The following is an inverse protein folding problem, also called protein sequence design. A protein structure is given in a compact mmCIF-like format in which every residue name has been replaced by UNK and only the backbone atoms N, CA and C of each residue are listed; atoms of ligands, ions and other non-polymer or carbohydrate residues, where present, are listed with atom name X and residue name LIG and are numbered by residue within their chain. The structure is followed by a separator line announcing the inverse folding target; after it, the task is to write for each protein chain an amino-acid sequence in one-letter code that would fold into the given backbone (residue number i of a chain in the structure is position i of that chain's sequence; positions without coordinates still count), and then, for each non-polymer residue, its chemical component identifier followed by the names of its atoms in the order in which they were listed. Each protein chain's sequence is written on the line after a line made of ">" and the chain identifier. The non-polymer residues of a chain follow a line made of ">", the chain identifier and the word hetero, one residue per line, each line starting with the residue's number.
data_IF_317928361833
#
_entry.id   IF_317928361833
#
_cell.length_a   1.000
_cell.length_b   1.000
_cell.length_c   1.000
_cell.angle_alpha   90.00
_cell.angle_beta   90.00
_cell.angle_gamma   90.00
#
_symmetry.space_group_name_H-M   'P 1'
#
loop_
_entity.id
_entity.type
_entity.pdbx_description
1 polymer ?
#
# COMPACT_ATOMS: atom_id res chain seq x y z
N UNK A 1 51.09 -8.58 -36.28
CA UNK A 1 52.69 -6.92 -36.04
C UNK A 1 52.33 -6.08 -35.33
N UNK A 2 52.29 -6.04 -34.27
CA UNK A 2 53.72 -5.46 -33.35
C UNK A 2 54.20 -4.29 -33.95
N UNK A 3 54.08 -3.23 -33.20
CA UNK A 3 54.95 -2.53 -32.48
C UNK A 3 54.22 -1.24 -31.66
N UNK A 4 54.37 -0.57 -30.87
CA UNK A 4 55.37 -0.32 -29.65
C UNK A 4 55.06 1.29 -29.69
N UNK A 5 54.86 1.70 -28.06
CA UNK A 5 55.51 2.50 -26.78
C UNK A 5 55.37 3.71 -27.04
N UNK A 6 54.46 4.25 -25.87
CA UNK A 6 54.09 5.79 -25.76
C UNK A 6 53.46 5.86 -24.24
N UNK A 7 54.19 5.77 -23.51
CA UNK A 7 53.43 5.87 -21.94
C UNK A 7 54.68 7.17 -21.58
N UNK A 8 53.22 7.97 -21.40
CA UNK A 8 54.07 9.09 -20.02
C UNK A 8 52.95 9.33 -19.37
N UNK A 9 52.66 9.08 -17.75
CA UNK A 9 52.88 9.51 -17.05
C UNK A 9 53.42 10.63 -16.31
N UNK A 10 52.81 11.71 -15.79
CA UNK A 10 52.38 12.64 -14.92
C UNK A 10 51.77 13.02 -13.72
N UNK A 11 52.19 13.31 -12.40
CA UNK A 11 51.54 13.04 -11.09
C UNK A 11 51.17 14.53 -10.67
N UNK A 12 49.65 14.49 -9.62
CA UNK A 12 49.82 15.74 -8.83
C UNK A 12 49.91 17.13 -8.13
N UNK A 13 48.66 17.62 -7.66
CA UNK A 13 49.14 18.28 -6.45
C UNK A 13 47.89 19.10 -5.93
N UNK A 14 46.78 18.85 -5.33
CA UNK A 14 46.59 19.48 -3.61
C UNK A 14 46.66 20.77 -3.41
N UNK A 15 45.72 21.64 -2.50
CA UNK A 15 46.00 22.83 -2.68
C UNK A 15 44.48 23.18 -1.91
N UNK A 16 43.80 22.91 -0.40
CA UNK A 16 43.07 23.76 -0.04
C UNK A 16 44.60 24.69 0.69
N UNK A 17 43.89 26.27 0.33
CA UNK A 17 44.21 26.97 1.77
C UNK A 17 42.81 28.28 1.83
N UNK A 18 42.60 28.40 2.73
CA UNK A 18 41.95 28.93 3.79
C UNK A 18 42.74 30.54 4.33
N UNK A 19 41.88 31.28 4.44
CA UNK A 19 41.82 32.20 6.26
C UNK A 19 42.25 33.60 5.09
N UNK A 20 40.75 34.16 6.12
CA UNK A 20 40.17 35.07 6.76
C UNK A 20 40.76 36.34 7.12
N UNK A 21 39.61 37.75 7.63
CA UNK A 21 39.56 38.38 8.38
C UNK A 21 38.38 39.30 8.29
N UNK A 22 37.61 40.07 9.07
CA UNK A 22 37.78 40.07 10.20
C UNK A 22 36.14 40.98 10.70
N UNK A 23 36.09 40.89 12.54
CA UNK A 23 35.16 41.98 12.47
C UNK A 23 33.50 41.92 12.18
N UNK A 24 32.83 42.02 13.29
CA UNK A 24 32.52 41.70 14.45
C UNK A 24 31.74 43.32 14.95
N UNK A 25 30.17 42.93 15.35
CA UNK A 25 29.56 43.71 15.92
C UNK A 25 28.13 43.01 16.42
N UNK A 26 27.99 42.70 18.16
CA UNK A 26 27.04 42.24 18.59
C UNK A 26 25.26 42.99 18.99
N UNK A 27 24.87 42.37 19.55
CA UNK A 27 24.05 41.15 19.81
C UNK A 27 22.27 42.43 19.95
N UNK A 28 21.48 41.80 18.90
CA UNK A 28 20.04 41.64 19.55
C UNK A 28 19.32 40.69 19.86
N UNK A 29 18.61 40.49 20.86
CA UNK A 29 17.89 39.62 21.64
C UNK A 29 16.89 38.84 21.25
N UNK A 30 16.75 37.59 21.33
CA UNK A 30 15.38 37.01 22.30
C UNK A 30 13.92 36.79 21.45
N UNK A 31 14.32 35.75 20.51
CA UNK A 31 12.60 35.72 20.84
C UNK A 31 12.79 33.86 21.12
N UNK A 32 12.48 33.01 21.90
CA UNK A 32 11.75 32.22 21.69
C UNK A 32 10.63 32.54 22.32
N UNK A 33 9.70 30.95 21.43
CA UNK A 33 8.33 30.76 21.55
C UNK A 33 8.02 29.68 21.66
N UNK A 34 7.63 29.02 23.08
CA UNK A 34 7.57 28.10 23.72
C UNK A 34 7.16 26.58 23.05
N UNK A 35 7.84 25.45 24.06
CA UNK A 35 7.14 25.19 24.97
C UNK A 35 6.13 25.03 24.91
N UNK A 36 5.05 23.76 24.64
CA UNK A 36 3.73 23.69 24.38
C UNK A 36 3.11 23.01 23.23
N UNK A 37 3.68 21.97 23.09
CA UNK A 37 2.83 20.84 22.54
C UNK A 37 3.15 19.48 23.44
N UNK A 38 2.32 19.92 23.60
CA UNK A 38 1.22 18.74 24.65
C UNK A 38 0.60 17.99 23.44
N UNK A 39 1.58 16.42 23.85
CA UNK A 39 1.10 15.37 22.87
C UNK A 39 -0.48 15.20 22.99
N UNK A 40 -1.30 15.69 22.50
CA UNK A 40 -2.94 15.61 22.56
C UNK A 40 -3.00 14.14 23.06
N UNK A 41 -3.52 13.99 23.44
CA UNK A 41 -3.57 11.88 24.01
C UNK A 41 -3.86 11.46 22.69
N UNK A 42 -3.46 10.59 22.28
CA UNK A 42 -3.21 9.75 21.02
C UNK A 42 -4.56 9.01 21.66
N UNK A 43 -5.88 9.54 20.94
CA UNK A 43 -7.43 8.92 20.92
C UNK A 43 -7.28 7.60 20.87
N UNK A 44 -7.21 6.61 21.59
CA UNK A 44 -6.95 5.18 21.74
C UNK A 44 -8.10 5.02 20.84
N UNK A 45 -7.68 4.83 19.15
CA UNK A 45 -8.94 4.18 18.59
C UNK A 45 -9.42 2.74 19.34
N UNK A 46 -11.02 2.87 19.86
CA UNK A 46 -11.27 2.09 20.50
C UNK A 46 -10.93 0.47 19.85
N UNK A 47 -10.64 -0.47 20.66
CA UNK A 47 -10.22 -1.31 20.40
C UNK A 47 -10.72 -2.69 19.66
N UNK A 48 -12.43 -1.96 19.05
CA UNK A 48 -13.65 -2.47 18.22
C UNK A 48 -12.92 -2.12 17.19
N UNK A 49 -11.99 -1.00 16.63
CA UNK A 49 -11.78 -0.78 15.12
C UNK A 49 -10.46 -1.01 14.90
N UNK A 50 -9.44 -2.14 15.54
CA UNK A 50 -8.25 -2.69 14.80
C UNK A 50 -8.53 -3.31 13.88
N UNK A 51 -7.85 -2.99 13.01
CA UNK A 51 -7.69 -3.59 11.53
C UNK A 51 -7.02 -5.18 11.52
N UNK A 52 -8.01 -5.85 11.14
CA UNK A 52 -7.23 -7.37 10.79
C UNK A 52 -7.23 -7.99 9.74
N UNK A 53 -6.39 -8.82 9.67
CA UNK A 53 -5.95 -9.33 8.26
C UNK A 53 -7.44 -9.69 7.66
N UNK A 54 -7.83 -9.31 6.42
CA UNK A 54 -9.31 -9.72 6.08
C UNK A 54 -8.85 -10.59 5.06
N UNK A 55 -10.23 -11.42 5.63
CA UNK A 55 -10.31 -12.70 4.19
C UNK A 55 -11.20 -12.42 3.09
N UNK A 56 -10.61 -12.92 2.03
CA UNK A 56 -10.96 -13.22 0.86
C UNK A 56 -11.95 -13.93 0.52
N UNK A 57 -13.31 -13.90 0.71
CA UNK A 57 -14.33 -14.24 -0.08
C UNK A 57 -14.87 -14.03 -1.70
N UNK A 58 -15.52 -15.18 -2.03
CA UNK A 58 -16.60 -15.18 -2.84
C UNK A 58 -17.49 -14.40 -3.26
N UNK A 59 -17.63 -12.88 -4.19
CA UNK A 59 -18.44 -12.17 -3.98
C UNK A 59 -20.00 -12.40 -3.75
N UNK A 60 -20.53 -13.20 -4.82
CA UNK A 60 -22.20 -13.95 -4.57
C UNK A 60 -22.02 -14.83 -3.65
N UNK A 61 -21.11 -15.75 -3.41
CA UNK A 61 -21.62 -16.33 -2.01
C UNK A 61 -21.65 -15.32 -0.72
N UNK A 62 -20.71 -14.54 -0.39
CA UNK A 62 -20.79 -13.81 0.59
C UNK A 62 -21.92 -13.13 0.61
N UNK A 63 -22.54 -12.04 -0.18
CA UNK A 63 -23.72 -11.57 -0.67
C UNK A 63 -25.44 -12.43 -0.41
N UNK A 64 -25.00 -13.32 -0.57
CA UNK A 64 -26.44 -14.53 -0.81
C UNK A 64 -26.47 -14.55 0.73
N UNK A 65 -24.91 -14.95 1.62
CA UNK A 65 -25.37 -15.35 3.10
C UNK A 65 -25.70 -14.59 3.38
N UNK A 66 -25.13 -13.47 3.51
CA UNK A 66 -25.18 -11.78 4.36
C UNK A 66 -26.00 -11.03 3.55
N UNK A 67 -27.14 -10.39 3.29
CA UNK A 67 -27.64 -9.80 2.79
C UNK A 67 -27.68 -7.88 2.60
N UNK A 68 -26.92 -8.31 4.31
CA UNK A 68 -26.65 -6.33 4.88
C UNK A 68 -25.25 -6.14 3.88
N UNK A 69 -24.31 -6.96 3.49
CA UNK A 69 -23.08 -6.62 2.83
C UNK A 69 -23.93 -5.73 1.58
N UNK A 70 -23.13 -4.47 1.34
CA UNK A 70 -23.08 -3.48 0.41
C UNK A 70 -21.32 -3.68 -0.29
N UNK A 71 -21.41 -3.31 -1.63
CA UNK A 71 -20.13 -3.41 -2.18
C UNK A 71 -19.56 -1.88 -2.10
N UNK A 72 -18.46 -1.49 -1.73
CA UNK A 72 -17.92 -0.29 -1.35
C UNK A 72 -17.29 0.52 -2.75
N UNK A 73 -17.91 1.87 -2.78
CA UNK A 73 -17.75 2.61 -4.42
C UNK A 73 -16.30 2.49 -5.10
N UNK A 74 -15.38 1.80 -4.61
CA UNK A 74 -13.92 1.51 -5.11
C UNK A 74 -13.62 0.26 -5.48
N UNK A 75 -14.21 -0.88 -5.91
CA UNK A 75 -13.78 -1.83 -6.10
C UNK A 75 -12.46 -2.03 -7.69
N UNK A 76 -12.28 -2.76 -8.19
CA UNK A 76 -11.01 -3.06 -8.71
C UNK A 76 -11.48 -3.44 -9.35
N UNK A 77 -11.38 -3.85 -11.25
CA UNK A 77 -11.35 -5.06 -12.29
C UNK A 77 -9.79 -5.62 -12.39
N UNK A 78 -9.73 -6.54 -12.94
CA UNK A 78 -8.71 -7.16 -13.11
C UNK A 78 -7.58 -6.62 -14.10
N UNK A 79 -8.27 -5.61 -15.01
CA UNK A 79 -7.58 -4.57 -16.40
C UNK A 79 -6.39 -3.38 -14.98
N UNK A 80 -7.08 -3.03 -13.76
CA UNK A 80 -6.35 -2.03 -13.17
C UNK A 80 -5.88 -2.50 -11.98
N UNK A 81 -5.35 -3.56 -11.44
CA UNK A 81 -4.48 -3.96 -10.67
C UNK A 81 -3.53 -3.41 -10.10
N UNK A 82 -2.83 -2.52 -11.22
CA UNK A 82 -1.27 -1.52 -10.92
C UNK A 82 -2.29 -0.76 -10.08
N UNK A 83 -3.27 0.18 -10.33
CA UNK A 83 -4.11 1.48 -10.16
C UNK A 83 -4.39 0.90 -8.37
N UNK A 84 -4.76 0.00 -8.26
CA UNK A 84 -5.32 -1.09 -6.91
C UNK A 84 -4.19 -0.77 -5.82
N UNK A 85 -2.98 -0.12 -5.96
CA UNK A 85 -1.96 -0.16 -4.80
C UNK A 85 -2.42 1.55 -4.11
N UNK A 86 -2.43 2.63 -4.71
CA UNK A 86 -3.39 3.94 -4.60
C UNK A 86 -4.35 3.54 -3.52
N UNK A 87 -5.16 2.46 -3.82
CA UNK A 87 -6.40 1.63 -2.56
C UNK A 87 -6.31 1.38 -1.73
N UNK A 88 -4.85 0.81 -1.33
CA UNK A 88 -4.59 0.26 -0.18
C UNK A 88 -5.05 -1.52 0.00
N UNK A 89 -5.49 -1.94 -0.91
CA UNK A 89 -5.54 -3.40 -1.31
C UNK A 89 -4.58 -4.23 -1.09
N UNK A 90 -3.55 -3.96 -1.09
CA UNK A 90 -2.24 -5.08 -1.27
C UNK A 90 -1.40 -4.22 -0.22
N UNK A 91 -1.14 -4.66 0.79
CA UNK A 91 -0.33 -4.81 1.80
C UNK A 91 1.28 -4.90 1.42
N UNK A 92 1.92 -3.88 1.57
CA UNK A 92 3.53 -3.96 1.23
C UNK A 92 3.65 -4.39 -0.51
N UNK A 93 2.82 -4.66 -1.60
CA UNK A 93 2.85 -5.17 -2.81
C UNK A 93 4.04 -4.05 -3.73
N UNK A 94 4.63 -4.42 -4.39
CA UNK A 94 5.81 -3.57 -5.22
C UNK A 94 4.86 -3.17 -6.56
N UNK A 95 5.07 -2.25 -7.60
CA UNK A 95 4.51 -1.62 -8.29
C UNK A 95 4.74 -3.44 -9.24
N UNK A 96 6.01 -3.28 -9.44
CA UNK A 96 6.21 -4.98 -10.40
C UNK A 96 5.57 -6.19 -9.84
N UNK A 97 5.12 -6.53 -8.44
CA UNK A 97 4.22 -7.54 -7.84
C UNK A 97 3.02 -7.27 -8.64
N UNK A 98 2.24 -6.34 -8.95
CA UNK A 98 1.07 -5.99 -9.03
C UNK A 98 1.02 -5.94 -10.52
N UNK A 99 1.56 -5.87 -11.06
CA UNK A 99 1.57 -5.72 -12.40
C UNK A 99 1.71 -7.34 -13.04
N UNK A 100 3.07 -8.25 -12.66
CA UNK A 100 3.10 -9.68 -12.72
C UNK A 100 2.16 -10.09 -11.98
N UNK A 101 1.11 -9.53 -11.70
CA UNK A 101 -0.53 -10.18 -10.75
C UNK A 101 -1.12 -10.14 -11.73
N UNK A 102 -1.47 -8.98 -12.61
CA UNK A 102 -2.81 -8.63 -13.30
C UNK A 102 -1.94 -9.39 -15.23
N UNK A 103 -0.84 -9.24 -15.33
CA UNK A 103 -0.28 -9.97 -16.39
C UNK A 103 -0.97 -11.78 -16.26
N UNK A 104 -0.57 -12.06 -15.30
CA UNK A 104 -0.70 -13.50 -14.99
C UNK A 104 -2.16 -13.94 -14.86
N UNK A 105 -3.49 -12.93 -14.47
CA UNK A 105 -4.69 -13.23 -14.35
C UNK A 105 -5.61 -12.98 -16.01
N UNK A 106 -4.76 -12.09 -16.39
CA UNK A 106 -5.30 -11.30 -17.75
C UNK A 106 -4.53 -13.14 -19.31
N UNK A 107 -3.06 -13.43 -18.74
CA UNK A 107 -2.62 -14.57 -19.55
C UNK A 107 -3.85 -15.89 -19.51
N UNK A 108 -4.27 -16.09 -18.26
CA UNK A 108 -5.29 -17.02 -17.96
C UNK A 108 -6.16 -17.46 -18.28
N UNK A 109 -7.27 -15.91 -18.77
CA UNK A 109 -8.55 -15.09 -19.14
C UNK A 109 -8.15 -15.62 -20.49
N UNK A 110 -6.92 -15.21 -20.84
CA UNK A 110 -6.70 -15.20 -22.29
C UNK A 110 -6.70 -16.23 -23.45
N UNK A 111 -6.18 -17.52 -22.06
CA UNK A 111 -5.70 -18.74 -22.96
C UNK A 111 -6.84 -19.85 -22.46
N UNK A 112 -7.30 -19.78 -20.94
CA UNK A 112 -8.86 -20.54 -20.61
C UNK A 112 -10.02 -20.48 -20.94
N UNK A 113 -10.00 -18.96 -21.95
CA UNK A 113 -11.63 -18.40 -21.75
C UNK A 113 -12.79 -18.03 -20.30
N UNK A 114 -11.80 -17.99 -19.45
CA UNK A 114 -12.02 -17.65 -18.17
C UNK A 114 -11.44 -17.00 -17.01
N UNK A 115 -11.60 -16.47 -16.40
CA UNK A 115 -11.09 -15.67 -15.18
C UNK A 115 -10.57 -16.91 -14.16
N UNK A 116 -9.77 -16.65 -13.64
CA UNK A 116 -9.28 -17.84 -12.07
C UNK A 116 -10.54 -17.65 -11.18
N UNK A 117 -10.40 -19.30 -10.95
CA UNK A 117 -11.54 -18.97 -9.32
C UNK A 117 -11.15 -18.41 -8.50
N UNK A 118 -11.52 -18.80 -7.12
CA UNK A 118 -11.33 -17.65 -6.05
C UNK A 118 -9.96 -18.41 -5.39
N UNK A 119 -10.04 -19.85 -5.63
CA UNK A 119 -9.08 -20.78 -5.24
C UNK A 119 -7.69 -20.66 -5.72
N UNK A 120 -7.90 -20.04 -7.28
CA UNK A 120 -6.88 -19.78 -7.86
C UNK A 120 -6.07 -18.64 -7.82
N UNK A 121 -7.11 -17.58 -7.77
CA UNK A 121 -6.37 -16.30 -7.39
C UNK A 121 -5.76 -15.96 -6.26
N UNK A 122 -6.22 -17.02 -4.96
CA UNK A 122 -5.77 -16.88 -3.75
C UNK A 122 -4.19 -17.29 -3.84
N UNK A 123 -4.18 -18.40 -4.58
CA UNK A 123 -2.77 -19.05 -4.99
C UNK A 123 -2.15 -18.15 -5.68
N UNK A 124 -2.23 -17.50 -6.94
CA UNK A 124 -1.59 -16.37 -7.58
C UNK A 124 -1.01 -15.26 -6.57
N UNK A 125 -1.97 -14.73 -5.94
CA UNK A 125 -1.51 -14.04 -4.73
C UNK A 125 -0.36 -14.61 -3.41
N UNK A 126 -0.53 -15.83 -3.36
CA UNK A 126 0.40 -16.71 -2.31
C UNK A 126 1.58 -16.78 -3.12
N UNK A 127 1.69 -17.18 -4.58
CA UNK A 127 2.49 -17.34 -5.38
C UNK A 127 3.92 -16.39 -5.25
N UNK A 128 2.93 -15.54 -5.88
CA UNK A 128 3.38 -13.98 -5.86
C UNK A 128 4.27 -13.37 -4.74
N UNK A 129 3.78 -13.48 -3.27
CA UNK A 129 4.00 -12.79 -1.90
C UNK A 129 3.34 -11.74 -2.05
N UNK A 130 2.06 -11.78 -2.54
CA UNK A 130 1.42 -10.49 -2.47
C UNK A 130 0.34 -10.88 -1.57
N UNK A 131 0.02 -9.99 -0.33
CA UNK A 131 -0.83 -10.09 1.39
C UNK A 131 -1.91 -9.12 0.57
N UNK A 132 -3.15 -9.47 1.64
CA UNK A 132 -4.04 -7.81 1.14
C UNK A 132 -4.10 -7.14 2.51
N UNK A 133 -4.32 -5.69 2.69
CA UNK A 133 -4.29 -5.01 3.15
C UNK A 133 -5.20 -5.49 4.44
N UNK A 134 -4.78 -4.44 5.46
CA UNK A 134 -5.76 -5.10 7.23
C UNK A 134 -7.20 -4.10 6.83
N UNK A 135 -8.23 -4.64 7.10
CA UNK A 135 -9.34 -4.00 6.86
C UNK A 135 -9.90 -3.53 8.19
N UNK A 136 -11.31 -3.15 8.44
CA UNK A 136 -11.86 -3.05 9.76
C UNK A 136 -12.76 -3.95 9.95
N UNK A 137 -13.23 -4.12 11.29
CA UNK A 137 -13.96 -5.61 11.24
C UNK A 137 -15.17 -5.80 10.90
N UNK A 138 -15.89 -5.02 10.11
CA UNK A 138 -17.02 -4.97 9.45
C UNK A 138 -16.82 -4.91 7.79
N UNK A 139 -15.28 -5.12 7.34
CA UNK A 139 -14.89 -5.30 6.05
C UNK A 139 -14.26 -6.62 5.81
N UNK A 140 -14.38 -6.87 4.45
CA UNK A 140 -13.43 -8.03 4.11
C UNK A 140 -13.08 -8.14 2.62
N UNK A 141 -12.69 -8.57 2.32
CA UNK A 141 -12.22 -8.42 0.40
C UNK A 141 -13.44 -9.34 -0.23
N UNK A 142 -13.48 -9.32 -1.58
CA UNK A 142 -14.20 -10.01 -2.50
C UNK A 142 -13.14 -10.26 -3.60
N UNK A 143 -13.29 -11.56 -4.28
CA UNK A 143 -13.28 -11.62 -5.69
C UNK A 143 -14.11 -11.97 -6.46
N UNK A 144 -14.43 -11.70 -7.85
CA UNK A 144 -15.52 -12.42 -8.53
C UNK A 144 -15.15 -13.20 -9.56
N UNK A 145 -15.47 -14.09 -9.61
CA UNK A 145 -14.74 -15.06 -10.87
C UNK A 145 -15.34 -14.84 -12.11
N UNK A 146 -16.27 -14.36 -12.12
CA UNK A 146 -17.55 -14.08 -13.56
C UNK A 146 -16.44 -12.47 -14.17
N UNK A 147 -16.25 -11.58 -13.22
CA UNK A 147 -15.45 -10.27 -14.28
C UNK A 147 -14.29 -10.11 -13.62
N UNK A 148 -13.54 -11.37 -12.59
CA UNK A 148 -12.24 -11.57 -12.29
C UNK A 148 -11.84 -9.77 -11.10
N UNK A 149 -12.88 -9.31 -10.81
CA UNK A 149 -12.60 -7.62 -10.11
C UNK A 149 -12.81 -8.50 -8.41
N UNK A 150 -11.99 -7.66 -7.80
CA UNK A 150 -11.23 -8.04 -6.45
C UNK A 150 -11.92 -6.08 -5.66
N UNK A 151 -12.94 -6.34 -4.67
CA UNK A 151 -13.04 -5.29 -3.90
C UNK A 151 -13.38 -5.62 -2.49
N UNK A 152 -14.01 -4.77 -1.79
CA UNK A 152 -14.53 -4.74 -0.36
C UNK A 152 -16.28 -4.80 -0.10
N UNK A 153 -16.32 -5.64 0.51
CA UNK A 153 -17.38 -5.47 0.91
C UNK A 153 -17.76 -4.98 2.42
N UNK A 154 -18.24 -4.33 2.58
CA UNK A 154 -19.12 -3.66 3.92
C UNK A 154 -20.21 -4.09 4.57
N UNK A 155 -19.99 -4.50 5.71
CA UNK A 155 -21.48 -4.91 6.68
C UNK A 155 -21.58 -3.72 6.60
N UNK A 156 -23.15 -3.05 7.05
CA UNK A 156 -23.26 -1.82 6.80
C UNK A 156 -23.91 -2.12 8.58
N UNK A 157 -24.77 -2.89 8.84
CA UNK A 157 -24.84 -3.10 10.74
C UNK A 157 -24.60 -2.80 11.69
N UNK A 158 -23.07 -3.65 11.05
CA UNK A 158 -21.89 -3.86 11.65
C UNK A 158 -20.85 -3.18 12.13
N UNK A 159 -20.93 -2.49 11.18
CA UNK A 159 -20.39 -0.88 11.31
C UNK A 159 -21.08 -0.30 12.20
N UNK A 160 -22.27 0.08 11.83
CA UNK A 160 -23.35 0.51 12.67
C UNK A 160 -23.23 0.10 14.79
N UNK A 161 -23.12 -0.78 14.78
CA UNK A 161 -23.14 -1.35 15.60
C UNK A 161 -21.70 -0.94 16.70
N UNK A 162 -20.60 -0.84 15.93
CA UNK A 162 -19.05 -0.79 16.39
C UNK A 162 -18.96 0.92 16.43
N UNK A 163 -20.08 1.28 16.09
CA UNK A 163 -19.75 2.98 16.21
C UNK A 163 -20.55 3.30 17.38
N UNK A 164 -21.62 2.48 17.56
CA UNK A 164 -22.72 3.05 18.70
C UNK A 164 -21.91 2.44 19.81
N UNK A 165 -21.13 1.34 19.75
CA UNK A 165 -20.21 0.90 21.02
C UNK A 165 -19.03 1.61 21.11
N UNK A 166 -18.59 2.63 20.35
CA UNK A 166 -17.27 3.32 20.10
C UNK A 166 -17.66 4.61 20.94
N UNK A 167 -19.32 5.05 20.81
CA UNK A 167 -19.42 6.41 21.34
C UNK A 167 -20.10 6.90 22.69
N UNK A 168 -18.68 6.37 23.58
CA UNK A 168 -18.91 6.63 24.99
C UNK A 168 -17.60 6.99 25.36
#
# INVERSE_FOLDING_TARGET
>A
MRSLIGTLALLALVGCQRVKSSEEAAPAAEVKPAEGEEKAPAVKKPEHFKKRVAELVDKKKAMADNPNLVETKNAITSDNYAIAITQGYFAAASKVQLIQLEHTVRNMQALEDRWPTLEEFQKILTDNNIKLGHLYPYQMYFYDPETGEIGILEDSVKRQELKDAAAW
#
